data_IF_637897653996
#
_entry.id   IF_637897653996
#
_cell.length_a   1.000
_cell.length_b   1.000
_cell.length_c   1.000
_cell.angle_alpha   90.00
_cell.angle_beta   90.00
_cell.angle_gamma   90.00
#
_symmetry.space_group_name_H-M   'P 1'
#
loop_
_entity.id
_entity.type
_entity.pdbx_description
1 polymer ?
#
# COMPACT_ATOMS: atom_id res chain seq x y z
N UNK A 1 -13.45 -18.18 -8.82
CA UNK A 1 -12.32 -19.73 -8.21
C UNK A 1 -13.03 -20.52 -9.52
N UNK A 2 -11.94 -21.18 -10.02
CA UNK A 2 -12.32 -22.32 -11.10
C UNK A 2 -13.48 -23.18 -10.75
N UNK A 3 -14.51 -22.99 -11.61
CA UNK A 3 -15.44 -24.01 -11.18
C UNK A 3 -16.94 -23.49 -11.06
N UNK A 4 -17.13 -22.28 -10.69
CA UNK A 4 -17.62 -20.78 -10.64
C UNK A 4 -18.39 -20.25 -11.54
N UNK A 5 -19.88 -20.05 -11.56
CA UNK A 5 -20.58 -19.33 -12.62
C UNK A 5 -19.92 -17.81 -13.06
N UNK A 6 -19.22 -17.14 -11.78
CA UNK A 6 -18.61 -15.74 -12.20
C UNK A 6 -17.52 -16.21 -12.84
N UNK A 7 -16.89 -17.12 -12.77
CA UNK A 7 -15.05 -17.95 -13.19
C UNK A 7 -14.79 -17.07 -14.46
N UNK A 8 -15.63 -17.91 -15.37
CA UNK A 8 -16.08 -17.84 -16.50
C UNK A 8 -17.26 -16.46 -17.24
N UNK A 9 -16.83 -15.65 -17.81
CA UNK A 9 -15.52 -14.84 -18.20
C UNK A 9 -14.36 -13.79 -17.12
N UNK A 10 -15.22 -13.07 -16.50
CA UNK A 10 -14.89 -12.04 -15.58
C UNK A 10 -13.60 -12.51 -14.44
N UNK A 11 -13.80 -13.95 -14.19
CA UNK A 11 -12.61 -14.14 -13.33
C UNK A 11 -11.56 -14.98 -13.49
N UNK A 12 -11.47 -15.39 -14.52
CA UNK A 12 -10.65 -16.15 -15.68
C UNK A 12 -9.00 -16.10 -15.19
N UNK A 13 -8.64 -14.38 -15.28
CA UNK A 13 -7.09 -14.18 -14.69
C UNK A 13 -6.95 -14.22 -13.71
N UNK A 14 -7.69 -14.35 -12.51
CA UNK A 14 -7.57 -14.63 -11.22
C UNK A 14 -7.12 -16.34 -10.77
N UNK A 15 -7.12 -17.44 -11.97
CA UNK A 15 -7.24 -18.63 -11.61
C UNK A 15 -5.48 -18.60 -11.40
N UNK A 16 -4.77 -17.50 -12.40
CA UNK A 16 -3.13 -17.56 -12.30
C UNK A 16 -2.79 -17.58 -10.68
N UNK A 17 -3.63 -16.08 -10.62
CA UNK A 17 -3.19 -15.85 -9.06
C UNK A 17 -3.82 -17.04 -7.84
N UNK A 18 -4.55 -17.68 -8.26
CA UNK A 18 -4.80 -18.61 -6.55
C UNK A 18 -4.52 -19.49 -7.39
N UNK A 19 -3.31 -19.84 -8.23
CA UNK A 19 -2.56 -21.33 -8.33
C UNK A 19 -0.88 -20.61 -8.23
N UNK A 20 -0.67 -19.38 -7.86
CA UNK A 20 0.49 -18.48 -7.81
C UNK A 20 0.58 -18.89 -6.26
N UNK A 21 -0.64 -18.56 -5.61
CA UNK A 21 -0.63 -17.95 -4.12
C UNK A 21 -1.82 -18.53 -3.72
N UNK A 22 -1.85 -19.80 -2.89
CA UNK A 22 -2.84 -20.52 -2.60
C UNK A 22 -3.78 -19.46 -1.17
N UNK A 23 -3.00 -18.74 -0.75
CA UNK A 23 -3.78 -18.03 -0.11
C UNK A 23 -5.04 -17.31 -0.46
N UNK A 24 -5.17 -17.19 -1.58
CA UNK A 24 -6.38 -16.59 -2.90
C UNK A 24 -6.98 -17.76 -3.33
N UNK A 25 -6.81 -19.11 -3.15
CA UNK A 25 -7.09 -20.11 -3.55
C UNK A 25 -8.01 -21.11 -2.54
N UNK A 26 -8.26 -22.43 -2.88
CA UNK A 26 -9.59 -22.98 -2.46
C UNK A 26 -8.75 -23.43 -1.18
N UNK A 27 -7.55 -23.72 -1.73
CA UNK A 27 -6.84 -24.25 0.16
C UNK A 27 -7.34 -23.05 1.32
N UNK A 28 -6.78 -21.87 1.48
CA UNK A 28 -7.27 -20.91 2.25
C UNK A 28 -8.93 -21.10 2.97
N UNK A 29 -9.90 -20.81 1.58
CA UNK A 29 -11.22 -21.18 1.80
C UNK A 29 -11.40 -22.42 3.15
N UNK A 30 -11.13 -23.24 2.17
CA UNK A 30 -10.79 -24.72 3.14
C UNK A 30 -10.89 -24.82 4.45
N UNK A 31 -9.34 -24.01 4.68
CA UNK A 31 -8.89 -23.88 6.01
C UNK A 31 -9.65 -23.20 6.98
N UNK A 32 -10.43 -22.42 6.41
CA UNK A 32 -11.09 -21.06 6.83
C UNK A 32 -9.93 -19.51 7.22
N UNK A 33 -8.72 -19.84 6.77
CA UNK A 33 -7.99 -18.80 6.99
C UNK A 33 -8.55 -17.32 6.55
N UNK A 34 -8.49 -16.65 7.54
CA UNK A 34 -9.45 -15.33 7.54
C UNK A 34 -7.99 -14.29 7.17
N UNK A 35 -6.96 -14.43 6.61
CA UNK A 35 -5.79 -13.38 6.51
C UNK A 35 -6.30 -12.59 5.12
N UNK A 36 -6.57 -13.23 4.29
CA UNK A 36 -6.99 -12.81 2.73
C UNK A 36 -8.41 -12.00 2.93
N UNK A 37 -8.93 -12.53 3.78
CA UNK A 37 -10.58 -11.46 3.85
C UNK A 37 -10.40 -10.44 4.85
N UNK A 38 -9.49 -10.65 5.68
CA UNK A 38 -9.18 -9.19 6.33
C UNK A 38 -8.06 -8.18 5.43
N UNK A 39 -7.15 -8.75 4.60
CA UNK A 39 -6.59 -7.84 3.99
C UNK A 39 -7.44 -7.35 2.80
N UNK A 40 -8.70 -8.25 2.35
CA UNK A 40 -9.72 -7.64 1.41
C UNK A 40 -10.58 -6.40 2.25
N UNK A 41 -10.64 -6.43 3.61
CA UNK A 41 -11.63 -5.28 4.11
C UNK A 41 -10.58 -4.25 4.62
N UNK A 42 -9.35 -4.80 4.75
CA UNK A 42 -8.34 -2.89 5.25
C UNK A 42 -7.90 -2.48 3.71
N UNK A 43 -8.35 -3.48 2.37
CA UNK A 43 -8.11 -2.73 1.20
C UNK A 43 -9.27 -1.74 0.86
N UNK A 44 -10.55 -2.02 1.41
CA UNK A 44 -11.45 -1.40 1.01
C UNK A 44 -11.54 0.14 2.00
N UNK A 45 -11.13 0.16 2.87
CA UNK A 45 -10.37 1.47 4.09
C UNK A 45 -9.33 2.08 3.55
N UNK A 46 -8.74 1.57 2.93
CA UNK A 46 -7.21 2.17 2.25
C UNK A 46 -7.93 3.20 1.06
N UNK A 47 -8.24 2.09 -0.12
CA UNK A 47 -9.15 2.33 -1.34
C UNK A 47 -10.02 3.99 -0.59
N UNK A 48 -11.16 4.16 0.49
CA UNK A 48 -11.21 5.29 1.02
C UNK A 48 -10.44 6.58 1.14
N UNK A 49 -9.42 6.31 1.75
CA UNK A 49 -8.14 7.05 2.00
C UNK A 49 -7.51 7.61 0.73
N UNK A 50 -7.69 6.56 -0.22
CA UNK A 50 -7.08 7.21 -1.42
C UNK A 50 -7.81 8.14 -2.20
N UNK A 51 -9.17 8.17 -2.28
CA UNK A 51 -10.21 8.35 -2.99
C UNK A 51 -10.16 9.98 -2.23
N UNK A 52 -10.34 9.94 -0.84
CA UNK A 52 -9.81 11.27 -0.35
C UNK A 52 -8.93 12.33 -0.40
N UNK A 53 -7.56 11.26 -0.50
CA UNK A 53 -6.52 12.29 -0.82
C UNK A 53 -6.25 12.69 -2.43
N UNK A 54 -7.37 11.93 -3.38
CA UNK A 54 -6.72 12.33 -4.83
C UNK A 54 -7.72 13.34 -4.87
N UNK A 55 -8.95 13.28 -4.41
CA UNK A 55 -10.27 14.20 -4.19
C UNK A 55 -9.47 15.69 -3.88
N UNK A 56 -9.05 15.33 -2.77
CA UNK A 56 -8.04 16.82 -2.29
C UNK A 56 -6.88 17.52 -3.08
N UNK A 57 -6.18 16.64 -3.58
CA UNK A 57 -5.02 17.04 -4.59
C UNK A 57 -5.65 17.19 -6.13
N UNK A 58 -6.71 16.21 -6.67
CA UNK A 58 -7.32 17.30 -7.80
C UNK A 58 -8.62 18.68 -7.84
N UNK A 59 -8.72 18.27 -6.83
CA UNK A 59 -9.47 19.81 -6.08
C UNK A 59 -8.77 21.43 -5.90
N UNK A 60 -7.45 21.02 -5.88
CA UNK A 60 -6.30 22.20 -5.88
C UNK A 60 -6.03 22.41 -4.31
N UNK A 61 -6.25 21.66 -3.22
CA UNK A 61 -6.20 21.83 -1.94
C UNK A 61 -4.95 21.41 -1.64
N UNK A 62 -4.27 20.88 -2.36
CA UNK A 62 -2.44 20.49 -1.79
C UNK A 62 -1.86 21.64 -2.00
N UNK A 63 -1.17 21.65 -0.40
CA UNK A 63 0.09 22.84 -0.12
C UNK A 63 -0.82 24.05 0.40
N UNK A 64 -2.07 24.49 0.76
CA UNK A 64 -2.21 25.69 1.50
C UNK A 64 -3.22 25.18 2.59
N UNK A 65 -3.02 25.98 3.57
CA UNK A 65 -3.57 25.91 5.16
C UNK A 65 -3.74 24.20 5.66
N UNK A 66 -5.13 24.60 6.56
CA UNK A 66 -5.38 22.92 6.96
C UNK A 66 -6.01 22.40 5.97
N UNK A 67 -6.59 22.71 5.33
CA UNK A 67 -7.06 21.88 4.09
C UNK A 67 -5.72 20.75 3.18
N UNK A 68 -4.89 21.52 2.76
CA UNK A 68 -3.43 21.02 2.45
C UNK A 68 -3.00 20.05 3.36
N UNK A 69 -2.73 20.78 4.80
CA UNK A 69 -2.27 19.76 5.84
C UNK A 69 -3.26 18.51 5.84
N UNK A 70 -4.40 18.55 6.03
CA UNK A 70 -5.23 17.59 6.25
C UNK A 70 -5.22 16.29 4.72
N UNK A 71 -5.05 16.78 3.58
CA UNK A 71 -4.75 15.99 2.39
C UNK A 71 -3.62 15.13 2.12
N UNK A 72 -2.45 15.39 2.70
CA UNK A 72 -1.02 15.05 2.92
C UNK A 72 -1.00 14.33 3.98
N UNK A 73 -1.94 14.41 5.04
CA UNK A 73 -1.83 13.26 6.38
C UNK A 73 -2.93 12.29 6.35
N UNK A 74 -3.89 12.58 5.40
CA UNK A 74 -4.63 11.31 4.74
C UNK A 74 -3.85 10.68 3.80
N UNK A 75 -3.39 11.14 2.62
CA UNK A 75 -2.16 10.70 1.85
C UNK A 75 -1.24 9.86 2.39
N UNK A 76 -0.43 10.45 3.44
CA UNK A 76 0.42 9.38 4.65
C UNK A 76 -0.03 8.29 4.79
N UNK A 77 -1.48 8.58 5.49
CA UNK A 77 -1.67 7.53 6.37
C UNK A 77 -2.08 6.41 5.88
N UNK A 78 -2.83 6.54 4.56
CA UNK A 78 -3.02 5.32 3.42
C UNK A 78 -1.87 5.22 2.76
N UNK A 79 -0.70 5.19 2.57
CA UNK A 79 0.44 4.91 2.22
C UNK A 79 1.26 4.16 3.44
N UNK A 80 1.09 4.74 4.47
CA UNK A 80 1.01 3.72 5.83
C UNK A 80 0.51 2.58 5.49
N UNK A 81 -0.56 2.65 5.78
CA UNK A 81 -1.55 1.23 5.87
C UNK A 81 -1.37 0.59 4.87
N UNK A 82 -0.68 0.75 3.37
CA UNK A 82 -0.46 -0.10 2.13
C UNK A 82 0.98 -0.85 2.99
N UNK A 83 1.85 0.03 3.36
CA UNK A 83 2.98 -0.80 3.64
C UNK A 83 3.27 -1.84 4.41
N UNK A 84 2.36 -1.08 5.50
CA UNK A 84 2.04 -2.13 6.52
C UNK A 84 1.23 -3.61 6.64
N UNK A 85 0.47 -2.94 5.29
CA UNK A 85 -0.15 -4.55 5.07
C UNK A 85 0.91 -5.55 4.38
N UNK A 86 1.53 -4.57 3.04
CA UNK A 86 2.41 -5.81 2.39
C UNK A 86 3.54 -6.35 3.49
N UNK A 87 4.03 -5.60 4.40
CA UNK A 87 5.06 -5.53 5.48
C UNK A 87 4.33 -7.19 5.75
N UNK A 88 2.96 -7.04 6.18
CA UNK A 88 2.09 -8.08 7.15
C UNK A 88 2.09 -9.37 6.17
N UNK A 89 2.02 -9.40 4.77
CA UNK A 89 1.58 -10.32 3.89
C UNK A 89 3.12 -11.30 3.96
N UNK A 90 4.26 -10.47 3.07
CA UNK A 90 5.18 -10.74 3.83
C UNK A 90 5.45 -11.66 4.96
N UNK A 91 5.67 -10.61 5.98
CA UNK A 91 5.80 -12.03 6.99
C UNK A 91 4.78 -12.94 7.32
N UNK A 92 3.90 -13.07 7.60
CA UNK A 92 2.36 -13.96 7.14
C UNK A 92 2.94 -15.49 6.42
N UNK A 93 3.71 -14.92 5.33
CA UNK A 93 4.43 -16.12 4.14
C UNK A 93 6.01 -16.84 5.08
N UNK A 94 6.60 -15.51 5.18
CA UNK A 94 8.02 -15.94 6.04
C UNK A 94 7.50 -17.12 7.33
N UNK A 95 6.41 -16.47 7.93
CA UNK A 95 6.66 -17.52 9.37
C UNK A 95 5.66 -18.72 9.28
N UNK A 96 4.74 -18.66 8.02
CA UNK A 96 4.03 -19.66 7.64
C UNK A 96 5.03 -21.18 7.19
N UNK A 97 6.48 -20.90 6.77
CA UNK A 97 7.35 -21.78 6.14
C UNK A 97 6.85 -21.82 4.61
N UNK A 98 6.14 -20.42 3.88
CA UNK A 98 6.10 -20.09 2.97
C UNK A 98 4.62 -21.14 2.05
N UNK A 99 4.00 -21.76 3.28
CA UNK A 99 2.90 -22.49 2.84
C UNK A 99 2.13 -22.13 1.69
N UNK A 100 1.81 -20.98 1.20
CA UNK A 100 1.06 -20.90 0.24
C UNK A 100 1.75 -20.58 -1.13
N UNK A 101 3.52 -20.15 -1.20
CA UNK A 101 3.73 -20.16 -2.28
C UNK A 101 4.88 -20.93 -2.43
N UNK A 102 5.42 -22.08 -1.96
CA UNK A 102 6.45 -22.40 -1.85
C UNK A 102 6.92 -23.59 -2.55
N UNK A 103 5.89 -24.16 -3.06
CA UNK A 103 5.24 -25.18 -4.54
C UNK A 103 5.63 -24.42 -5.68
N UNK A 104 5.93 -22.96 -5.93
CA UNK A 104 6.07 -22.32 -7.19
C UNK A 104 7.85 -22.36 -7.44
N UNK A 105 7.50 -22.46 -8.90
CA UNK A 105 8.92 -22.38 -9.28
C UNK A 105 10.14 -21.19 -8.71
N UNK A 106 11.04 -21.25 -9.08
CA UNK A 106 12.02 -19.84 -8.80
C UNK A 106 11.62 -18.63 -9.75
N UNK A 107 11.68 -19.04 -10.63
CA UNK A 107 11.29 -17.70 -11.92
C UNK A 107 9.56 -17.62 -11.69
N UNK A 108 8.36 -18.58 -11.34
CA UNK A 108 7.49 -17.79 -11.32
C UNK A 108 6.92 -17.05 -9.91
N UNK A 109 7.49 -17.67 -9.32
CA UNK A 109 7.72 -16.77 -7.68
C UNK A 109 8.12 -15.29 -7.59
N UNK A 110 9.55 -15.06 -8.67
CA UNK A 110 10.35 -13.72 -8.70
C UNK A 110 9.11 -13.57 -9.27
N UNK A 111 8.62 -13.07 -10.62
CA UNK A 111 7.79 -12.59 -11.79
C UNK A 111 6.45 -12.30 -11.26
N UNK A 112 5.39 -13.66 -11.08
CA UNK A 112 4.06 -13.34 -10.49
C UNK A 112 3.81 -12.94 -8.99
N UNK A 113 4.19 -13.07 -8.31
CA UNK A 113 4.53 -12.91 -6.94
C UNK A 113 5.82 -11.48 -6.29
N UNK A 114 7.14 -12.01 -6.39
CA UNK A 114 8.32 -10.88 -5.35
C UNK A 114 7.87 -9.81 -6.05
N UNK A 115 8.09 -9.97 -7.80
CA UNK A 115 7.89 -8.33 -8.44
C UNK A 115 6.64 -8.02 -7.81
N UNK A 116 5.38 -8.27 -8.16
CA UNK A 116 4.23 -7.16 -8.26
C UNK A 116 4.12 -7.14 -6.29
N UNK A 117 4.19 -8.30 -5.50
CA UNK A 117 4.15 -7.38 -4.25
C UNK A 117 5.66 -6.32 -3.30
N UNK A 118 6.54 -6.56 -4.68
CA UNK A 118 7.44 -5.86 -3.96
C UNK A 118 7.71 -4.32 -4.61
N UNK A 119 6.65 -4.11 -5.44
CA UNK A 119 6.46 -3.02 -6.39
C UNK A 119 5.43 -1.77 -4.67
N UNK A 120 4.81 -2.99 -3.96
CA UNK A 120 4.05 -2.45 -2.70
C UNK A 120 4.67 -2.31 -1.62
N UNK A 121 5.73 -2.75 -1.57
CA UNK A 121 6.55 -2.08 -0.82
C UNK A 121 7.22 -0.47 -1.22
N UNK A 122 7.74 -0.47 -2.34
CA UNK A 122 8.60 0.62 -2.82
C UNK A 122 7.62 1.63 -3.01
N UNK A 123 6.35 1.80 -3.95
CA UNK A 123 5.72 3.04 -3.90
C UNK A 123 5.01 3.55 -2.63
N UNK A 124 4.59 2.54 -1.67
CA UNK A 124 4.10 3.60 -0.52
C UNK A 124 5.42 3.76 0.40
N UNK A 125 6.55 3.34 0.32
CA UNK A 125 7.59 3.97 0.79
C UNK A 125 8.23 5.04 0.51
N UNK A 126 8.17 5.41 -0.80
CA UNK A 126 8.29 7.00 -1.71
C UNK A 126 7.37 7.41 -1.25
N UNK A 127 6.01 7.35 -1.28
CA UNK A 127 4.78 8.11 -0.28
C UNK A 127 4.87 8.97 0.56
N UNK A 128 5.18 7.76 1.47
CA UNK A 128 5.70 8.08 3.09
C UNK A 128 6.73 9.55 3.00
N UNK A 129 7.78 8.59 2.47
CA UNK A 129 9.03 9.48 2.55
C UNK A 129 8.69 10.96 1.54
N UNK A 130 8.12 11.13 0.99
CA UNK A 130 7.72 12.35 -0.05
C UNK A 130 6.72 13.12 1.08
N UNK A 131 5.27 12.26 0.97
CA UNK A 131 4.44 13.78 1.93
C UNK A 131 4.73 13.78 3.14
N UNK A 132 5.39 12.81 3.94
CA UNK A 132 5.94 13.15 5.11
C UNK A 132 7.13 14.17 5.15
N UNK A 133 7.84 14.24 4.34
CA UNK A 133 8.78 15.67 4.07
C UNK A 133 8.10 17.02 3.79
N UNK A 134 6.71 16.72 3.20
CA UNK A 134 6.21 18.08 2.61
C UNK A 134 5.10 17.95 4.42
N UNK A 135 5.38 17.51 4.98
CA UNK A 135 4.49 17.94 6.35
C UNK A 135 5.73 18.33 7.30
N UNK A 136 6.51 17.67 6.84
CA UNK A 136 7.91 18.20 8.21
C UNK A 136 7.92 19.86 7.58
N UNK A 137 8.34 19.73 6.09
CA UNK A 137 8.45 21.14 6.28
C UNK A 137 7.20 22.41 6.10
N UNK A 138 6.46 21.75 5.81
CA UNK A 138 5.24 23.25 6.41
C UNK A 138 5.28 23.36 7.61
N UNK A 139 5.31 22.39 8.79
CA UNK A 139 5.39 22.81 10.28
C UNK A 139 6.69 23.24 10.62
N UNK A 140 7.69 23.06 9.99
CA UNK A 140 9.13 23.84 10.78
C UNK A 140 9.34 24.84 10.23
N UNK A 141 7.99 25.40 9.32
CA UNK A 141 7.70 26.97 9.13
C UNK A 141 9.67 27.59 8.40
N UNK A 142 9.52 28.37 7.71
CA UNK A 142 10.96 29.09 7.41
C UNK A 142 11.89 28.92 8.16
N UNK A 143 12.56 28.05 8.27
CA UNK A 143 13.89 27.78 9.55
C UNK A 143 14.63 28.12 8.91
N UNK A 144 15.14 29.47 8.87
CA UNK A 144 16.78 30.04 9.18
C UNK A 144 17.15 31.07 8.51
N UNK A 145 16.55 31.91 8.03
CA UNK A 145 17.12 33.32 8.01
C UNK A 145 17.09 34.48 8.05
N UNK A 146 17.16 34.51 9.72
CA UNK A 146 17.25 36.03 10.70
C UNK A 146 18.32 36.04 10.58
N UNK A 147 18.77 36.79 10.29
CA UNK A 147 19.33 38.20 10.93
C UNK A 147 21.40 38.45 11.19
N UNK A 148 22.07 38.55 10.01
CA UNK A 148 23.12 38.87 10.07
C UNK A 148 23.59 40.26 9.66
N UNK A 149 22.79 41.36 10.30
CA UNK A 149 22.83 42.52 9.81
C UNK A 149 23.82 42.83 11.17
N UNK A 150 24.96 42.93 10.87
CA UNK A 150 26.77 43.52 11.52
C UNK A 150 26.57 44.93 11.43
N UNK A 151 25.75 45.84 11.78
CA UNK A 151 25.84 47.30 11.96
C UNK A 151 27.23 47.06 12.90
N UNK A 152 28.55 47.56 12.24
CA UNK A 152 29.58 48.11 12.89
C UNK A 152 29.56 49.70 12.85
N UNK A 153 29.43 50.38 13.58
CA UNK A 153 29.54 51.58 13.89
C UNK A 153 30.60 51.84 14.38
#
# INVERSE_FOLDING_TARGET
MPGGALHYPLWTPYELYGRVDYVYGWKAWNERNGFTAAQGMMNAFETGLYLVYAWGVLGGSKGEGRKGATVLLVGFAAAVMTLSKTVLYWLNEYYSGFDNIGHNSTFDLILLWIIPNGAWLVFPSVMIFTLGSEIIDGLAGPSGSASGSMKVE
#
